data_IF_753699596097
#
_entry.id   IF_753699596097
#
_cell.length_a   1.000
_cell.length_b   1.000
_cell.length_c   1.000
_cell.angle_alpha   90.00
_cell.angle_beta   90.00
_cell.angle_gamma   90.00
#
_symmetry.space_group_name_H-M   'P 1'
#
loop_
_entity.id
_entity.type
_entity.pdbx_description
1 polymer ?
#
# COMPACT_ATOMS: atom_id res chain seq x y z
N UNK A 1 9.59 -3.87 -28.86
CA UNK A 1 10.74 -3.37 -28.22
C UNK A 1 12.13 -4.35 -27.90
N UNK A 2 13.66 -4.35 -27.79
CA UNK A 2 14.50 -5.01 -27.87
C UNK A 2 14.56 -5.95 -26.76
N UNK A 3 14.58 -6.94 -26.37
CA UNK A 3 15.15 -7.97 -25.24
C UNK A 3 16.30 -8.50 -25.40
N UNK A 4 16.88 -8.93 -24.16
CA UNK A 4 18.89 -9.56 -24.49
C UNK A 4 17.96 -10.77 -23.47
N UNK A 5 18.83 -11.86 -24.04
CA UNK A 5 18.66 -12.99 -22.88
C UNK A 5 19.68 -13.42 -22.15
N UNK A 6 19.18 -13.56 -20.69
CA UNK A 6 20.37 -13.56 -19.45
C UNK A 6 20.69 -14.06 -19.85
N UNK A 7 21.22 -15.24 -20.46
CA UNK A 7 21.94 -16.80 -20.35
C UNK A 7 23.60 -16.60 -21.63
N UNK A 8 22.98 -15.87 -22.92
CA UNK A 8 23.95 -15.92 -23.84
C UNK A 8 23.97 -14.60 -24.57
N UNK A 9 22.74 -13.48 -24.05
CA UNK A 9 22.91 -12.08 -24.83
C UNK A 9 22.37 -11.93 -26.10
N UNK A 10 22.00 -12.79 -26.39
CA UNK A 10 21.17 -12.63 -27.69
C UNK A 10 20.02 -11.60 -27.50
N UNK A 11 19.86 -11.40 -28.55
CA UNK A 11 18.60 -9.77 -28.86
C UNK A 11 17.66 -9.96 -29.56
N UNK A 12 16.56 -10.15 -29.26
CA UNK A 12 14.90 -10.48 -29.65
C UNK A 12 14.53 -8.70 -29.87
N UNK A 13 14.09 -8.80 -30.95
CA UNK A 13 12.27 -7.69 -31.14
C UNK A 13 11.42 -8.51 -31.01
N UNK A 14 11.05 -8.18 -29.88
CA UNK A 14 9.21 -8.78 -29.25
C UNK A 14 8.24 -7.59 -29.76
N UNK A 15 7.43 -7.61 -30.96
CA UNK A 15 6.38 -7.01 -30.92
C UNK A 15 5.32 -6.47 -29.59
N UNK A 16 4.78 -5.10 -29.50
CA UNK A 16 4.13 -5.41 -28.05
C UNK A 16 3.33 -5.76 -28.27
N UNK A 17 2.71 -6.16 -29.53
CA UNK A 17 1.31 -7.03 -29.16
C UNK A 17 1.66 -8.42 -28.72
N UNK A 18 2.72 -8.79 -28.75
CA UNK A 18 2.87 -10.61 -27.71
C UNK A 18 3.13 -9.79 -26.42
N UNK A 19 3.02 -9.12 -26.33
CA UNK A 19 3.38 -9.25 -24.76
C UNK A 19 2.57 -9.02 -23.61
N UNK A 20 1.42 -7.85 -24.51
CA UNK A 20 -0.07 -8.27 -23.41
C UNK A 20 0.36 -7.27 -22.09
N UNK A 21 -0.68 -7.23 -21.48
CA UNK A 21 -0.79 -6.56 -19.82
C UNK A 21 -0.44 -7.67 -18.46
N UNK A 22 0.92 -8.74 -18.72
CA UNK A 22 0.71 -10.05 -18.08
C UNK A 22 2.01 -10.32 -18.63
N UNK A 23 3.23 -11.06 -17.58
CA UNK A 23 4.36 -11.54 -17.72
C UNK A 23 4.16 -13.04 -18.24
N UNK A 24 5.07 -12.63 -19.45
CA UNK A 24 5.15 -13.62 -20.35
C UNK A 24 6.57 -14.71 -20.32
N UNK A 25 6.40 -15.72 -20.45
CA UNK A 25 7.81 -16.70 -20.55
C UNK A 25 8.55 -16.77 -21.89
N UNK A 26 9.12 -16.31 -22.10
CA UNK A 26 10.18 -16.30 -23.39
C UNK A 26 11.32 -17.27 -23.33
N UNK A 27 11.54 -18.37 -24.22
CA UNK A 27 12.32 -19.29 -24.90
C UNK A 27 13.37 -18.75 -25.53
N UNK A 28 14.41 -18.88 -24.88
CA UNK A 28 15.32 -18.03 -25.72
C UNK A 28 15.55 -19.32 -26.87
N UNK A 29 15.70 -19.08 -28.27
CA UNK A 29 16.40 -19.50 -29.59
C UNK A 29 18.10 -20.22 -29.50
N UNK A 30 18.78 -19.39 -28.60
CA UNK A 30 19.92 -20.11 -29.09
C UNK A 30 20.44 -20.48 -27.88
N UNK A 31 20.03 -20.47 -26.47
CA UNK A 31 20.65 -21.37 -25.34
C UNK A 31 19.28 -21.53 -25.02
N UNK A 32 17.87 -21.59 -25.34
CA UNK A 32 16.84 -22.79 -24.77
C UNK A 32 16.32 -22.49 -23.25
N UNK A 33 17.33 -21.18 -22.51
CA UNK A 33 16.58 -20.65 -21.33
C UNK A 33 15.35 -19.67 -21.57
N UNK A 34 14.96 -20.51 -20.54
CA UNK A 34 13.33 -19.18 -20.26
C UNK A 34 13.93 -18.42 -19.15
N UNK A 35 12.90 -16.96 -19.80
CA UNK A 35 12.95 -16.00 -18.80
C UNK A 35 11.56 -15.46 -19.16
N UNK A 36 11.57 -14.50 -18.01
CA UNK A 36 10.10 -13.53 -17.98
C UNK A 36 10.39 -12.68 -18.45
N UNK A 37 9.82 -12.07 -19.49
CA UNK A 37 9.46 -10.43 -19.80
C UNK A 37 8.43 -9.68 -19.15
N UNK A 38 8.72 -8.67 -18.34
CA UNK A 38 7.42 -8.06 -17.74
C UNK A 38 7.52 -6.95 -18.51
N UNK A 39 6.13 -6.42 -18.70
CA UNK A 39 5.94 -5.33 -19.70
C UNK A 39 6.36 -4.01 -18.73
N UNK A 40 6.94 -3.15 -18.75
CA UNK A 40 6.89 -1.96 -18.26
C UNK A 40 5.77 -1.79 -18.00
N UNK A 41 5.28 -2.07 -16.84
CA UNK A 41 4.12 -1.12 -16.21
C UNK A 41 3.98 0.19 -16.03
N UNK A 42 3.07 0.86 -17.01
CA UNK A 42 2.64 2.05 -16.54
C UNK A 42 1.97 1.66 -15.36
N UNK A 43 2.40 2.57 -14.55
CA UNK A 43 2.00 2.82 -12.79
C UNK A 43 0.75 2.03 -12.14
N UNK A 44 0.81 0.84 -11.86
CA UNK A 44 0.19 0.05 -10.82
C UNK A 44 0.54 -0.18 -9.59
N UNK A 45 0.82 0.35 -8.67
CA UNK A 45 0.92 0.55 -7.29
C UNK A 45 2.13 -0.33 -6.84
N UNK A 46 3.39 -0.01 -7.04
CA UNK A 46 4.59 -0.60 -5.92
C UNK A 46 4.69 0.29 -4.69
N UNK A 47 4.44 -0.33 -3.63
CA UNK A 47 4.62 -0.47 -2.62
C UNK A 47 6.00 -1.45 -2.39
N UNK A 48 7.17 -0.50 -2.35
CA UNK A 48 8.18 -0.65 -2.08
C UNK A 48 9.26 0.18 -2.56
N UNK A 49 9.29 1.70 -2.30
CA UNK A 49 10.34 2.16 -2.19
C UNK A 49 11.09 2.03 -1.17
N UNK A 50 11.99 1.57 -0.34
CA UNK A 50 13.17 1.74 0.51
C UNK A 50 14.29 2.51 0.03
N UNK A 51 14.06 4.19 -0.84
CA UNK A 51 14.72 4.66 -1.27
C UNK A 51 14.85 5.47 0.53
N UNK A 52 16.36 5.28 1.09
CA UNK A 52 17.49 5.79 2.09
C UNK A 52 17.73 7.50 1.83
N UNK A 53 16.10 8.18 1.85
CA UNK A 53 16.33 9.69 1.61
C UNK A 53 15.76 9.51 3.14
N UNK A 54 16.38 10.80 3.90
CA UNK A 54 16.37 10.95 5.36
C UNK A 54 14.57 11.18 5.18
N UNK A 55 13.90 9.84 5.74
CA UNK A 55 12.30 9.75 6.19
C UNK A 55 11.86 11.60 6.86
N UNK A 56 10.94 11.91 6.05
CA UNK A 56 10.41 13.10 7.20
C UNK A 56 9.55 12.79 8.11
N UNK A 57 9.35 13.55 9.34
CA UNK A 57 8.25 12.96 9.90
C UNK A 57 7.33 12.86 9.71
N UNK A 58 6.59 13.52 8.89
CA UNK A 58 5.43 13.01 7.89
C UNK A 58 5.07 11.48 7.48
N UNK A 59 6.23 11.41 6.73
CA UNK A 59 6.47 10.12 5.97
C UNK A 59 6.88 8.94 7.44
N UNK A 60 7.10 9.21 8.82
CA UNK A 60 7.44 8.22 9.96
C UNK A 60 6.29 8.12 10.53
N UNK A 61 5.42 9.61 10.78
CA UNK A 61 3.86 9.62 11.19
C UNK A 61 2.91 8.24 10.45
N UNK A 62 3.07 9.32 8.96
CA UNK A 62 2.52 7.74 8.14
C UNK A 62 2.32 6.58 8.48
N UNK A 63 3.85 6.07 7.76
CA UNK A 63 4.21 4.60 8.43
C UNK A 63 3.61 4.15 9.58
N UNK A 64 3.61 5.28 10.71
CA UNK A 64 3.10 4.48 11.98
C UNK A 64 1.76 4.33 12.37
N UNK A 65 0.60 5.23 11.66
CA UNK A 65 -0.54 4.81 11.90
C UNK A 65 -0.85 3.89 10.74
N UNK A 66 -0.35 3.67 9.51
CA UNK A 66 -0.56 2.53 8.90
C UNK A 66 -0.06 1.34 9.62
N UNK A 67 0.58 0.91 10.00
CA UNK A 67 1.32 0.19 11.44
C UNK A 67 -0.37 -0.14 12.10
N UNK A 68 -0.55 0.95 12.75
CA UNK A 68 -1.56 0.86 13.92
C UNK A 68 -2.67 1.02 13.55
N UNK A 69 -3.55 1.02 11.98
CA UNK A 69 -4.64 0.61 11.37
C UNK A 69 -4.46 -0.90 11.09
N UNK A 70 -3.87 -0.77 10.85
CA UNK A 70 -3.27 -2.58 10.03
C UNK A 70 -3.11 -3.72 11.07
N UNK A 71 -3.07 -3.10 12.48
CA UNK A 71 -2.70 -3.84 13.40
C UNK A 71 -4.29 -3.97 14.29
N UNK A 72 -4.86 -3.35 14.06
CA UNK A 72 -6.47 -2.76 14.41
C UNK A 72 -7.28 -4.25 13.74
N UNK A 73 -6.71 -3.91 11.90
CA UNK A 73 -7.55 -4.81 11.10
C UNK A 73 -7.38 -6.28 11.76
N UNK A 74 -6.25 -6.77 12.14
CA UNK A 74 -5.47 -7.88 12.25
C UNK A 74 -6.55 -8.32 13.56
N UNK A 75 -6.61 -7.81 14.66
CA UNK A 75 -7.00 -8.41 15.92
C UNK A 75 -8.50 -7.99 15.93
N UNK A 76 -9.32 -7.23 14.97
CA UNK A 76 -10.64 -7.24 14.82
C UNK A 76 -11.06 -7.29 13.33
N UNK A 77 -10.93 -7.86 13.04
CA UNK A 77 -11.12 -8.77 11.01
C UNK A 77 -12.82 -8.95 11.38
N UNK A 78 -13.38 -9.95 12.18
CA UNK A 78 -14.42 -10.22 12.13
C UNK A 78 -15.24 -9.03 12.20
N UNK A 79 -15.71 -8.08 13.74
CA UNK A 79 -16.13 -6.97 14.23
C UNK A 79 -16.06 -5.99 12.90
N UNK A 80 -14.90 -5.72 12.11
CA UNK A 80 -14.70 -4.56 11.32
C UNK A 80 -15.94 -5.41 10.50
N UNK A 81 -15.42 -6.55 9.63
CA UNK A 81 -16.42 -7.11 8.54
C UNK A 81 -18.06 -6.98 9.06
N UNK A 82 -18.10 -6.98 10.25
CA UNK A 82 -19.84 -6.92 10.90
C UNK A 82 -20.31 -5.69 10.54
N UNK A 83 -19.52 -5.09 11.17
CA UNK A 83 -19.71 -3.43 11.36
C UNK A 83 -19.36 -2.51 9.84
N UNK A 84 -19.03 -3.23 9.07
CA UNK A 84 -19.03 -2.97 7.31
C UNK A 84 -20.00 -2.84 7.21
N UNK A 85 -20.85 -4.12 6.96
CA UNK A 85 -22.41 -4.78 6.81
C UNK A 85 -23.46 -4.27 7.54
N UNK A 86 -23.09 -3.22 8.27
CA UNK A 86 -24.20 -2.65 9.55
C UNK A 86 -24.28 -0.76 9.12
N UNK A 87 -23.14 -0.49 8.48
CA UNK A 87 -22.38 0.79 8.16
C UNK A 87 -22.26 1.44 9.50
N UNK A 88 -22.14 0.78 11.07
CA UNK A 88 -21.98 1.50 12.04
C UNK A 88 -20.27 1.30 12.52
N UNK A 89 -19.58 1.03 11.39
CA UNK A 89 -17.74 1.29 11.51
C UNK A 89 -17.13 1.92 12.41
N UNK A 90 -17.85 3.28 12.89
CA UNK A 90 -16.92 4.39 13.74
C UNK A 90 -17.49 3.76 15.00
N UNK A 91 -18.55 3.60 14.95
CA UNK A 91 -19.30 3.44 16.23
C UNK A 91 -18.46 2.32 17.04
N UNK A 92 -18.66 1.18 16.52
CA UNK A 92 -18.01 0.01 17.10
C UNK A 92 -16.69 0.10 17.51
N UNK A 93 -15.81 0.78 16.08
CA UNK A 93 -14.14 1.05 16.35
C UNK A 93 -13.87 2.08 17.00
N UNK A 94 -14.40 3.10 17.33
CA UNK A 94 -14.23 3.94 18.17
C UNK A 94 -13.27 4.53 19.73
N UNK A 95 -13.58 3.10 20.21
CA UNK A 95 -12.66 2.60 21.78
C UNK A 95 -10.87 2.66 20.93
N UNK A 96 -11.49 1.30 20.27
CA UNK A 96 -9.40 1.54 19.64
C UNK A 96 -9.04 2.33 18.69
N UNK A 97 -9.74 2.87 17.83
CA UNK A 97 -9.37 4.07 17.11
C UNK A 97 -8.79 5.02 18.46
N UNK A 98 -9.32 5.67 19.23
CA UNK A 98 -9.04 6.37 20.14
C UNK A 98 -7.66 6.52 20.84
N UNK A 99 -7.50 4.84 21.14
CA UNK A 99 -6.59 4.44 22.16
C UNK A 99 -5.07 4.62 20.66
N UNK A 100 -5.40 4.17 19.61
CA UNK A 100 -4.50 4.26 19.05
C UNK A 100 -3.99 5.95 17.92
N UNK A 101 -5.02 6.43 18.53
CA UNK A 101 -4.73 7.94 17.89
C UNK A 101 -3.92 8.67 18.79
N UNK A 102 -4.31 9.04 20.54
CA UNK A 102 -3.90 8.76 21.33
C UNK A 102 -2.34 8.59 21.85
N UNK A 103 -2.20 7.40 21.20
CA UNK A 103 -0.86 6.99 20.70
C UNK A 103 0.28 6.79 19.89
N UNK A 104 -0.59 7.21 18.54
CA UNK A 104 -0.08 8.28 17.59
C UNK A 104 0.38 9.84 17.75
N UNK A 105 -0.62 10.06 18.11
CA UNK A 105 -0.63 12.05 18.58
C UNK A 105 0.80 12.35 19.72
N UNK A 106 0.78 10.97 20.86
CA UNK A 106 2.23 11.42 21.62
C UNK A 106 3.16 10.81 20.85
N UNK A 107 3.53 10.21 19.76
CA UNK A 107 4.58 10.23 18.90
C UNK A 107 5.08 10.96 17.67
N UNK A 108 3.83 11.99 17.27
CA UNK A 108 3.98 13.09 16.85
C UNK A 108 3.22 14.38 16.77
N UNK A 109 3.00 14.57 17.74
CA UNK A 109 2.71 16.26 18.03
C UNK A 109 2.61 17.10 17.25
N UNK A 110 3.62 17.47 16.44
CA UNK A 110 3.86 18.49 15.68
C UNK A 110 3.02 18.16 14.15
N UNK A 111 2.88 16.65 13.61
CA UNK A 111 2.49 16.41 12.46
C UNK A 111 0.97 16.15 12.84
N UNK A 112 0.84 16.26 14.34
CA UNK A 112 -0.91 16.18 14.81
C UNK A 112 -1.74 17.90 14.18
N UNK A 113 -0.63 18.82 14.87
CA UNK A 113 -1.26 20.00 14.55
C UNK A 113 -0.91 20.37 12.88
N UNK A 114 0.28 19.54 12.42
CA UNK A 114 0.12 19.65 10.82
C UNK A 114 -0.78 19.32 9.90
N UNK A 115 -0.58 17.93 9.96
CA UNK A 115 -1.69 17.10 9.22
C UNK A 115 -2.34 16.16 9.65
N UNK A 116 -3.04 16.17 10.88
CA UNK A 116 -3.97 15.12 11.59
C UNK A 116 -4.95 14.34 10.07
N UNK A 117 -4.60 14.37 9.37
CA UNK A 117 -5.16 13.53 8.43
C UNK A 117 -4.91 12.14 7.89
N UNK A 118 -3.39 12.24 8.20
CA UNK A 118 -2.45 11.27 8.12
C UNK A 118 -2.94 9.91 8.49
N UNK A 119 -3.25 10.26 9.54
CA UNK A 119 -4.13 9.23 10.48
C UNK A 119 -5.53 8.68 10.33
N UNK A 120 -6.52 9.79 9.39
CA UNK A 120 -7.54 9.33 9.35
C UNK A 120 -7.36 8.49 7.98
N UNK A 121 -6.34 8.42 7.09
CA UNK A 121 -6.05 8.46 5.49
C UNK A 121 -5.68 6.64 6.11
N UNK A 122 -4.83 6.23 6.86
CA UNK A 122 -5.05 5.03 7.45
C UNK A 122 -6.17 4.91 7.84
N UNK A 123 -6.45 4.75 8.88
CA UNK A 123 -8.18 3.96 8.97
C UNK A 123 -8.88 4.23 7.83
N UNK A 124 -9.15 4.72 7.01
CA UNK A 124 -9.43 4.73 5.48
C UNK A 124 -9.58 3.70 4.43
N UNK A 125 -7.91 3.74 4.84
CA UNK A 125 -7.03 2.52 4.04
C UNK A 125 -7.39 1.15 4.56
N UNK A 126 -7.27 1.09 5.98
CA UNK A 126 -7.13 -0.43 5.98
C UNK A 126 -8.53 -0.66 6.56
N UNK A 127 -9.17 0.14 7.57
CA UNK A 127 -10.73 -0.21 8.19
C UNK A 127 -11.94 -0.02 7.27
N UNK A 128 -11.46 1.03 5.98
CA UNK A 128 -13.01 1.46 5.33
C UNK A 128 -12.59 0.72 3.69
N UNK A 129 -11.48 -0.21 3.45
CA UNK A 129 -11.62 -0.72 1.92
C UNK A 129 -11.10 0.73 1.37
N UNK A 130 -10.61 2.13 1.76
CA UNK A 130 -9.86 3.06 0.79
C UNK A 130 -11.77 3.93 0.61
N UNK A 131 -12.97 3.90 1.59
CA UNK A 131 -13.76 5.06 1.78
C UNK A 131 -13.54 6.12 2.84
N UNK A 132 -13.77 7.33 2.74
CA UNK A 132 -13.74 8.23 3.42
C UNK A 132 -15.07 8.23 4.08
N UNK A 133 -14.64 7.92 5.04
CA UNK A 133 -15.77 7.35 6.35
C UNK A 133 -14.90 8.34 8.04
N UNK A 134 -13.81 8.24 8.11
CA UNK A 134 -12.77 8.66 9.07
C UNK A 134 -12.80 9.94 8.74
N UNK A 135 -12.79 10.81 9.95
CA UNK A 135 -11.92 12.23 9.72
C UNK A 135 -11.52 12.66 10.88
N UNK A 136 -9.69 13.78 10.56
CA UNK A 136 -9.76 13.61 11.84
C UNK A 136 -9.89 14.52 13.04
N UNK A 137 -11.40 15.11 12.99
CA UNK A 137 -12.16 15.66 13.56
C UNK A 137 -13.01 15.13 14.73
N UNK A 138 -13.15 13.13 14.31
CA UNK A 138 -14.32 12.30 15.07
C UNK A 138 -13.08 11.84 16.65
N UNK A 139 -11.92 12.33 17.05
CA UNK A 139 -11.49 11.57 17.82
C UNK A 139 -10.28 12.69 18.06
N UNK A 140 -10.01 14.01 17.58
CA UNK A 140 -9.26 15.07 18.15
C UNK A 140 -9.31 15.78 19.43
#
# INVERSE_FOLDING_TARGET
MIVNCPNCDSKYNIPENKIGNSPKRFRCRKCSEIFIINPPKAKVAETSDVSIAEDSEEQRAARFARVLASDMLIYNRELIDEARKEGNLPEVMSGEIQKSWDLWKSRFPEECERDPDIFSDALNQFLADGERIFRSQDYS
#
